data_IF_594340669434
#
_entry.id   IF_594340669434
#
_cell.length_a   1.000
_cell.length_b   1.000
_cell.length_c   1.000
_cell.angle_alpha   90.00
_cell.angle_beta   90.00
_cell.angle_gamma   90.00
#
_symmetry.space_group_name_H-M   'P 1'
#
loop_
_entity.id
_entity.type
_entity.pdbx_description
1 polymer ?
#
# COMPACT_ATOMS: atom_id res chain seq x y z
N UNK A 1 23.04 -11.10 15.10
CA UNK A 1 22.91 -11.36 13.72
C UNK A 1 22.58 -12.76 13.38
N UNK A 2 21.47 -13.14 13.51
CA UNK A 2 21.67 -14.67 13.29
C UNK A 2 22.13 -14.81 12.04
N UNK A 3 22.90 -16.03 11.47
CA UNK A 3 23.12 -16.16 9.99
C UNK A 3 22.02 -16.97 9.43
N UNK A 4 20.75 -16.60 8.42
CA UNK A 4 20.09 -16.58 7.86
C UNK A 4 19.94 -17.76 6.67
N UNK A 5 21.80 -17.69 6.90
CA UNK A 5 22.27 -18.23 5.23
C UNK A 5 21.71 -19.79 5.28
N UNK A 6 21.95 -20.68 6.16
CA UNK A 6 21.55 -22.26 5.97
C UNK A 6 19.89 -22.81 6.12
N UNK A 7 18.98 -22.10 6.19
CA UNK A 7 17.80 -22.36 6.00
C UNK A 7 16.74 -21.94 4.72
N UNK A 8 17.95 -20.59 4.08
CA UNK A 8 17.45 -20.12 2.58
C UNK A 8 17.58 -21.60 1.58
N UNK A 9 19.10 -22.03 2.14
CA UNK A 9 19.35 -23.19 0.68
C UNK A 9 18.62 -24.08 0.59
N UNK A 10 17.53 -24.25 1.71
CA UNK A 10 16.40 -25.85 1.77
C UNK A 10 15.59 -25.21 1.05
N UNK A 11 14.97 -24.17 1.22
CA UNK A 11 13.82 -23.41 0.74
C UNK A 11 13.26 -23.66 -0.80
N UNK A 12 12.29 -24.21 -1.00
CA UNK A 12 11.64 -24.38 -2.47
C UNK A 12 11.74 -22.71 -2.86
N UNK A 13 12.48 -22.50 -4.30
CA UNK A 13 12.05 -20.84 -4.62
C UNK A 13 11.40 -19.94 -4.43
N UNK A 14 9.73 -20.70 -4.59
CA UNK A 14 8.59 -19.73 -4.37
C UNK A 14 9.08 -19.04 -2.71
N UNK A 15 9.45 -19.46 -1.90
CA UNK A 15 8.96 -19.29 -0.45
C UNK A 15 10.71 -18.32 -0.27
N UNK A 16 11.69 -18.24 -0.86
CA UNK A 16 12.88 -17.90 -0.65
C UNK A 16 12.48 -16.38 -1.02
N UNK A 17 11.30 -16.07 -1.82
CA UNK A 17 11.20 -14.59 -2.09
C UNK A 17 10.34 -13.86 -0.99
N UNK A 18 9.50 -14.97 -0.78
CA UNK A 18 8.24 -14.36 0.38
C UNK A 18 9.56 -14.43 1.76
N UNK A 19 10.64 -15.30 1.86
CA UNK A 19 11.60 -15.17 3.29
C UNK A 19 12.20 -13.96 3.27
N UNK A 20 13.09 -13.39 1.63
CA UNK A 20 13.53 -12.55 1.67
C UNK A 20 12.68 -10.87 1.93
N UNK A 21 11.27 -11.04 1.25
CA UNK A 21 10.74 -10.00 1.43
C UNK A 21 10.14 -9.43 2.93
N UNK A 22 9.97 -10.62 3.94
CA UNK A 22 9.47 -10.33 5.76
C UNK A 22 10.99 -10.28 5.94
N UNK A 23 12.17 -10.47 5.59
CA UNK A 23 12.96 -10.14 6.28
C UNK A 23 14.15 -9.32 5.94
N UNK A 24 13.43 -8.44 4.76
CA UNK A 24 13.52 -6.85 4.31
C UNK A 24 12.41 -5.77 5.21
N UNK A 25 11.00 -6.20 5.49
CA UNK A 25 10.08 -5.53 6.05
C UNK A 25 10.48 -5.55 7.72
N UNK A 26 11.01 -6.57 7.91
CA UNK A 26 11.40 -6.71 9.48
C UNK A 26 12.83 -6.07 9.68
N UNK A 27 13.48 -5.54 8.49
CA UNK A 27 15.15 -4.75 8.28
C UNK A 27 14.28 -3.65 8.66
N UNK A 28 13.59 -2.89 7.56
CA UNK A 28 13.07 -1.51 7.56
C UNK A 28 12.58 -0.99 9.18
N UNK A 29 11.23 -2.06 9.66
CA UNK A 29 10.85 -1.88 10.78
C UNK A 29 11.68 -2.39 11.84
N UNK A 30 12.18 -2.87 11.21
CA UNK A 30 13.61 -3.17 12.90
C UNK A 30 14.61 -1.97 12.61
N UNK A 31 14.75 -1.65 11.55
CA UNK A 31 16.36 -0.59 12.01
C UNK A 31 15.61 1.05 12.25
N UNK A 32 13.81 1.33 12.08
CA UNK A 32 13.32 2.13 13.19
C UNK A 32 13.46 1.78 14.85
N UNK A 33 12.72 0.86 14.94
CA UNK A 33 12.80 -0.23 16.12
C UNK A 33 14.21 0.04 16.77
N UNK A 34 15.09 -0.34 15.91
CA UNK A 34 16.38 -0.06 17.04
C UNK A 34 17.00 1.45 16.91
N UNK A 35 16.88 2.30 16.19
CA UNK A 35 16.81 3.78 16.15
C UNK A 35 16.10 4.00 17.59
N UNK A 36 14.95 3.77 17.50
CA UNK A 36 13.99 4.10 18.40
C UNK A 36 14.61 3.84 19.82
N UNK A 37 15.11 2.59 20.35
CA UNK A 37 15.25 1.54 21.69
C UNK A 37 16.38 2.48 21.91
N UNK A 38 17.81 3.29 21.06
CA UNK A 38 18.64 3.92 21.29
C UNK A 38 18.43 5.19 21.54
N UNK A 39 17.43 5.44 21.30
CA UNK A 39 17.31 7.03 21.37
C UNK A 39 16.27 7.59 22.39
N UNK A 40 15.97 6.49 23.60
CA UNK A 40 14.96 6.09 24.63
C UNK A 40 13.24 6.72 24.46
N UNK A 41 12.84 6.18 23.18
CA UNK A 41 11.30 6.29 22.65
C UNK A 41 10.76 5.67 23.64
N UNK A 42 9.14 6.35 24.15
CA UNK A 42 8.77 5.33 24.98
C UNK A 42 8.17 4.50 24.36
N UNK A 43 8.18 3.02 24.37
CA UNK A 43 7.55 2.30 24.15
C UNK A 43 6.40 1.45 24.99
N UNK A 44 5.16 0.93 24.06
CA UNK A 44 4.19 0.12 24.71
C UNK A 44 4.29 -1.30 25.13
N UNK A 45 4.40 -1.82 26.13
CA UNK A 45 3.85 -3.51 26.37
C UNK A 45 3.04 -4.59 26.07
N UNK A 46 2.60 -5.24 25.16
CA UNK A 46 1.64 -5.86 24.94
C UNK A 46 1.85 -7.51 25.21
N UNK A 47 3.02 -7.57 26.17
CA UNK A 47 2.95 -9.04 27.32
C UNK A 47 3.79 -9.62 25.89
N UNK A 48 3.10 -10.37 24.97
CA UNK A 48 4.20 -11.66 24.17
C UNK A 48 3.91 -10.88 22.63
N UNK A 49 3.14 -9.89 22.54
CA UNK A 49 3.77 -8.84 21.32
C UNK A 49 4.89 -7.93 21.03
N UNK A 50 5.58 -7.71 19.81
CA UNK A 50 6.48 -6.74 19.77
C UNK A 50 6.03 -5.77 20.48
N UNK A 51 6.38 -4.97 21.30
CA UNK A 51 6.93 -3.24 21.72
C UNK A 51 6.22 -2.65 20.93
N UNK A 52 4.89 -1.19 20.98
CA UNK A 52 4.45 -0.56 19.99
C UNK A 52 5.97 0.23 20.30
N UNK A 53 6.23 0.68 19.22
CA UNK A 53 6.88 2.41 19.33
C UNK A 53 6.78 3.32 17.82
N UNK A 54 5.62 4.12 19.03
CA UNK A 54 4.94 5.26 18.05
C UNK A 54 4.32 6.20 18.73
N UNK A 55 3.68 7.18 18.15
CA UNK A 55 3.00 8.01 19.31
C UNK A 55 2.03 7.82 19.90
N UNK A 56 1.28 8.66 21.12
CA UNK A 56 0.38 8.08 22.21
C UNK A 56 -0.61 7.60 21.06
N UNK A 57 -1.63 6.76 20.86
CA UNK A 57 -2.88 6.38 20.06
C UNK A 57 -4.02 7.46 20.43
N UNK A 58 -3.99 7.97 21.49
CA UNK A 58 -5.07 9.06 22.15
C UNK A 58 -4.56 10.44 21.34
N UNK A 59 -3.61 10.45 20.79
CA UNK A 59 -3.28 11.84 20.60
C UNK A 59 -4.01 12.78 19.10
N UNK A 60 -4.75 13.18 19.55
CA UNK A 60 -5.53 14.44 18.66
C UNK A 60 -4.70 15.75 18.06
N UNK A 61 -3.91 15.18 16.82
CA UNK A 61 -2.81 16.35 16.51
C UNK A 61 -3.68 16.46 14.74
N UNK A 62 -4.43 17.83 14.49
CA UNK A 62 -4.79 17.63 13.45
C UNK A 62 -3.89 18.56 13.19
N UNK A 63 -4.67 18.64 11.95
CA UNK A 63 -4.05 19.27 10.39
C UNK A 63 -4.78 20.45 10.16
N UNK A 64 -5.23 21.49 10.04
CA UNK A 64 -5.78 22.52 10.28
C UNK A 64 -6.63 22.80 8.88
N UNK A 65 -5.64 22.36 7.57
CA UNK A 65 -5.86 22.69 5.87
C UNK A 65 -6.77 21.40 6.11
N UNK A 66 -6.30 20.05 6.27
CA UNK A 66 -6.77 18.77 6.16
C UNK A 66 -8.78 18.64 6.55
N UNK A 67 -8.39 19.30 8.10
CA UNK A 67 -9.84 18.89 8.42
C UNK A 67 -10.72 20.27 7.84
N UNK A 68 -10.31 21.67 7.20
CA UNK A 68 -11.31 22.53 6.85
C UNK A 68 -12.81 21.96 6.47
N UNK A 69 -12.92 20.72 5.99
CA UNK A 69 -13.70 20.61 5.11
C UNK A 69 -14.88 19.55 5.99
N UNK A 70 -14.62 19.51 7.45
CA UNK A 70 -15.01 18.80 8.07
C UNK A 70 -15.80 20.05 9.07
N UNK A 71 -17.49 18.85 9.19
CA UNK A 71 -18.01 20.07 10.47
C UNK A 71 -17.19 19.81 11.68
N UNK A 72 -17.90 20.31 12.97
CA UNK A 72 -17.54 19.95 14.79
C UNK A 72 -18.17 18.76 14.76
N UNK A 73 -19.31 18.24 14.76
CA UNK A 73 -20.04 16.69 14.55
C UNK A 73 -18.94 15.93 14.13
N UNK A 74 -18.68 16.27 13.15
CA UNK A 74 -17.49 14.88 12.35
C UNK A 74 -16.47 15.35 12.93
N UNK A 75 -15.73 16.39 13.30
CA UNK A 75 -14.28 15.66 13.45
C UNK A 75 -14.84 15.10 15.30
N UNK A 76 -15.68 15.62 15.86
CA UNK A 76 -16.33 14.56 17.40
C UNK A 76 -16.36 13.01 17.12
N UNK A 77 -16.72 12.49 16.07
CA UNK A 77 -17.20 11.24 15.70
C UNK A 77 -15.74 10.72 15.32
N UNK A 78 -14.99 11.33 14.43
CA UNK A 78 -13.88 10.74 14.36
C UNK A 78 -12.88 10.70 15.39
N UNK A 79 -12.87 11.49 16.56
CA UNK A 79 -12.21 11.77 17.38
C UNK A 79 -12.83 10.71 18.43
N UNK A 80 -13.54 10.24 18.91
CA UNK A 80 -14.91 9.10 19.21
C UNK A 80 -14.09 7.73 18.45
N UNK A 81 -14.11 7.73 17.61
CA UNK A 81 -13.50 6.35 16.82
C UNK A 81 -12.56 6.14 17.00
N UNK A 82 -11.32 7.23 16.91
CA UNK A 82 -9.99 7.08 17.53
C UNK A 82 -9.76 6.71 19.12
N UNK A 83 -10.94 7.27 19.68
CA UNK A 83 -11.20 6.81 21.71
C UNK A 83 -10.75 5.38 21.44
N UNK A 84 -12.18 4.84 20.97
CA UNK A 84 -12.77 3.24 20.73
C UNK A 84 -11.86 2.46 20.12
N UNK A 85 -11.41 2.62 19.22
CA UNK A 85 -9.74 1.99 18.90
C UNK A 85 -8.83 1.71 19.66
N UNK A 86 -8.34 3.05 20.04
CA UNK A 86 -7.05 3.05 21.50
C UNK A 86 -7.90 2.12 22.45
N UNK A 87 -8.96 2.41 22.94
CA UNK A 87 -9.32 1.66 24.28
C UNK A 87 -9.93 0.08 24.29
N UNK A 88 -10.25 -0.41 22.51
CA UNK A 88 -9.67 -2.14 22.00
C UNK A 88 -8.83 -2.28 21.67
N UNK A 89 -7.26 -1.64 21.38
CA UNK A 89 -5.94 -1.75 21.80
C UNK A 89 -5.42 -2.41 22.75
N UNK A 90 -6.20 -1.69 23.74
CA UNK A 90 -6.24 -1.64 25.49
C UNK A 90 -6.32 -2.78 26.09
N UNK A 91 -7.61 -3.41 25.49
CA UNK A 91 -8.24 -4.42 26.11
C UNK A 91 -7.37 -6.27 25.41
N UNK A 92 -7.10 -5.81 23.81
CA UNK A 92 -6.44 -6.99 22.98
C UNK A 92 -5.84 -6.11 22.16
N UNK A 93 -4.57 -5.73 22.24
CA UNK A 93 -3.55 -5.30 20.93
C UNK A 93 -3.38 -6.42 19.72
N UNK A 94 -3.69 -8.03 20.23
CA UNK A 94 -3.43 -8.75 19.07
C UNK A 94 -4.35 -8.51 17.63
N UNK A 95 -5.77 -7.56 18.15
CA UNK A 95 -6.57 -7.51 16.71
C UNK A 95 -6.20 -6.38 15.64
N UNK A 96 -6.27 -6.61 14.60
CA UNK A 96 -5.85 -6.00 13.25
C UNK A 96 -6.85 -4.87 13.20
N UNK A 97 -7.97 -4.70 13.50
CA UNK A 97 -9.31 -3.66 12.99
C UNK A 97 -9.15 -2.34 13.85
N UNK A 98 -8.75 -2.46 15.10
CA UNK A 98 -8.34 -1.09 15.44
C UNK A 98 -7.03 -0.83 15.32
N UNK A 99 -6.00 -1.13 15.23
CA UNK A 99 -5.32 -0.45 14.28
C UNK A 99 -5.02 0.40 13.01
N UNK A 100 -5.74 -0.59 12.45
CA UNK A 100 -6.15 0.09 10.82
C UNK A 100 -6.91 1.53 11.24
N UNK A 101 -8.45 1.14 12.16
CA UNK A 101 -9.22 2.03 11.89
C UNK A 101 -8.12 3.97 12.84
N UNK A 102 -7.61 3.42 14.29
CA UNK A 102 -6.58 3.75 15.06
C UNK A 102 -5.91 4.98 13.60
N UNK A 103 -5.14 4.14 12.56
CA UNK A 103 -4.02 5.24 12.10
C UNK A 103 -5.44 5.50 10.61
N UNK A 104 -6.75 5.31 9.93
CA UNK A 104 -7.42 5.83 9.51
C UNK A 104 -7.72 6.99 10.20
N UNK A 105 -8.46 7.27 11.14
CA UNK A 105 -8.75 8.32 12.17
C UNK A 105 -7.98 9.27 11.72
N UNK A 106 -6.65 9.12 12.09
CA UNK A 106 -5.30 9.93 12.44
C UNK A 106 -5.23 10.85 11.01
N UNK A 107 -5.07 9.70 10.12
CA UNK A 107 -4.88 10.12 8.52
C UNK A 107 -5.99 11.14 8.15
N UNK A 108 -7.02 10.81 8.33
CA UNK A 108 -8.35 11.93 8.34
C UNK A 108 -8.26 12.91 8.85
N UNK A 109 -7.65 13.14 9.67
CA UNK A 109 -7.02 14.57 10.27
C UNK A 109 -5.95 15.22 10.21
N UNK A 110 -5.16 14.48 8.83
CA UNK A 110 -3.81 14.85 8.75
C UNK A 110 -2.61 14.62 9.79
N UNK A 111 -3.11 13.90 10.53
CA UNK A 111 -2.10 13.02 11.37
C UNK A 111 -1.09 11.97 10.67
N UNK A 112 -0.34 11.86 9.53
CA UNK A 112 0.15 10.93 8.91
C UNK A 112 1.16 10.56 9.41
N UNK A 113 1.94 10.90 10.94
CA UNK A 113 2.75 10.51 11.40
C UNK A 113 2.30 9.64 12.14
N UNK A 114 1.06 9.57 12.94
CA UNK A 114 1.06 8.45 13.62
C UNK A 114 -0.36 7.45 13.02
N UNK A 115 -0.78 7.66 11.92
CA UNK A 115 -0.95 6.82 10.67
C UNK A 115 -0.03 5.90 10.67
N UNK A 116 1.11 6.45 9.93
CA UNK A 116 1.73 5.34 9.80
C UNK A 116 2.64 4.75 11.04
N UNK A 117 2.70 5.08 12.14
CA UNK A 117 2.93 4.59 13.61
C UNK A 117 1.97 3.21 13.88
N UNK A 118 1.14 3.36 13.55
CA UNK A 118 -0.56 2.56 13.82
C UNK A 118 -0.49 1.52 12.86
N UNK A 119 -0.16 1.80 10.98
CA UNK A 119 0.02 0.67 10.28
C UNK A 119 1.15 0.04 10.31
N UNK A 120 2.39 0.53 10.88
CA UNK A 120 3.53 0.00 11.09
C UNK A 120 3.45 -0.74 12.01
N UNK A 121 2.52 -1.19 12.66
CA UNK A 121 2.74 -2.13 14.10
C UNK A 121 1.71 -2.93 13.73
N UNK A 122 0.39 -2.39 12.86
CA UNK A 122 -0.38 -3.78 12.26
C UNK A 122 -0.06 -4.28 11.25
N UNK A 123 1.23 -3.76 10.23
CA UNK A 123 1.72 -4.59 9.75
C UNK A 123 2.51 -5.74 10.19
N UNK A 124 3.67 -5.42 11.33
CA UNK A 124 3.93 -5.84 12.14
C UNK A 124 3.62 -7.52 12.75
N UNK A 125 2.42 -6.76 13.40
CA UNK A 125 1.60 -8.20 14.48
C UNK A 125 0.80 -8.78 13.30
N UNK A 126 0.56 -8.55 12.06
CA UNK A 126 -0.41 -9.03 10.95
C UNK A 126 0.24 -9.22 9.35
N UNK A 127 1.65 -9.98 9.20
CA UNK A 127 2.32 -9.62 8.56
C UNK A 127 1.17 -10.06 6.74
N UNK A 128 0.44 -10.95 7.12
CA UNK A 128 -0.03 -11.37 6.00
C UNK A 128 -1.65 -10.48 5.55
N UNK A 129 -1.47 -9.28 6.46
CA UNK A 129 -2.66 -8.51 5.99
C UNK A 129 -2.52 -7.66 4.53
N UNK A 130 -3.57 -7.02 4.30
CA UNK A 130 -3.35 -6.26 3.13
C UNK A 130 -3.12 -5.00 3.02
N UNK A 131 -4.39 -4.27 3.94
CA UNK A 131 -5.07 -3.45 4.48
C UNK A 131 -3.92 -2.19 4.82
N UNK A 132 -2.69 -2.60 5.59
CA UNK A 132 -1.93 -1.93 6.51
C UNK A 132 -0.62 -1.52 5.51
N UNK A 133 -0.27 -2.52 4.50
CA UNK A 133 0.49 -2.37 3.21
C UNK A 133 -0.17 -1.49 2.96
N UNK A 134 -1.41 -1.49 1.66
CA UNK A 134 -1.88 -0.64 0.75
C UNK A 134 -1.88 0.87 1.52
N UNK A 135 -2.63 0.78 2.44
CA UNK A 135 -2.41 1.90 3.35
C UNK A 135 -1.09 2.59 3.73
N UNK A 136 -0.02 2.40 4.03
CA UNK A 136 1.23 2.95 4.16
C UNK A 136 1.90 3.02 2.63
N UNK A 137 1.34 2.18 1.47
CA UNK A 137 2.28 2.66 0.79
C UNK A 137 1.51 3.76 -0.20
N UNK A 138 0.08 4.36 -0.09
CA UNK A 138 -0.29 5.37 -0.11
C UNK A 138 -0.02 6.30 0.74
N UNK A 139 0.15 6.23 1.78
CA UNK A 139 0.88 7.00 2.86
C UNK A 139 2.24 7.81 2.56
N UNK A 140 3.00 6.37 2.21
CA UNK A 140 5.12 7.27 2.00
C UNK A 140 4.55 7.44 0.29
N UNK A 141 3.28 7.30 -0.93
CA UNK A 141 3.28 8.17 -1.75
C UNK A 141 3.36 9.24 -1.99
N UNK A 142 1.96 9.58 -1.37
CA UNK A 142 1.36 11.10 -1.44
C UNK A 142 1.52 12.06 0.01
N UNK A 143 1.50 11.53 1.08
CA UNK A 143 1.54 12.48 2.14
C UNK A 143 2.67 12.31 3.13
N UNK A 144 3.80 11.51 2.94
CA UNK A 144 5.28 11.33 4.04
C UNK A 144 5.94 10.56 2.39
N UNK A 145 6.18 11.48 1.24
CA UNK A 145 6.65 10.56 -0.05
C UNK A 145 7.95 10.15 0.45
N UNK A 146 8.29 9.14 0.16
CA UNK A 146 9.58 7.92 0.29
C UNK A 146 9.20 6.89 -0.91
N UNK A 147 9.68 7.26 -1.67
CA UNK A 147 9.29 5.89 -3.16
C UNK A 147 9.69 4.86 -2.97
N UNK A 148 10.64 4.33 -2.13
CA UNK A 148 11.44 3.12 -2.05
C UNK A 148 10.61 2.56 -1.28
N UNK A 149 10.12 3.00 0.14
CA UNK A 149 8.60 2.43 0.88
C UNK A 149 7.55 2.07 0.60
N UNK A 150 7.20 3.18 0.12
CA UNK A 150 5.37 3.10 -1.00
C UNK A 150 5.82 1.67 -2.06
N UNK A 151 6.86 1.28 -2.44
CA UNK A 151 6.87 0.36 -3.24
C UNK A 151 7.26 -0.69 -2.48
N UNK A 152 7.86 -0.79 -1.20
CA UNK A 152 8.00 -2.10 -1.06
C UNK A 152 6.42 -2.66 -0.33
N UNK A 153 6.04 -1.47 0.56
CA UNK A 153 4.76 -1.77 0.70
C UNK A 153 3.52 -2.66 -0.47
N UNK A 154 3.84 -1.82 -1.62
CA UNK A 154 2.20 -2.23 -2.70
C UNK A 154 2.92 -3.71 -2.72
N UNK A 155 4.44 -3.83 -3.19
CA UNK A 155 5.01 -4.97 -3.33
C UNK A 155 4.68 -6.34 -2.18
N UNK A 156 4.59 -5.77 -0.70
CA UNK A 156 3.97 -6.88 -0.32
C UNK A 156 2.61 -7.16 -0.22
N UNK A 157 1.96 -5.75 -0.26
CA UNK A 157 0.31 -6.13 -0.38
C UNK A 157 -0.39 -7.06 -1.59
N UNK A 158 0.73 -7.26 -2.87
CA UNK A 158 0.53 -7.74 -3.90
C UNK A 158 1.05 -9.27 -3.83
N UNK A 159 1.79 -9.40 -3.09
CA UNK A 159 2.55 -10.75 -2.45
C UNK A 159 1.66 -11.38 -1.44
N UNK A 160 0.60 -10.62 -0.53
CA UNK A 160 -0.66 -10.99 0.65
C UNK A 160 -1.50 -11.90 0.00
N UNK A 161 -1.80 -11.00 -1.35
CA UNK A 161 -3.10 -11.42 -2.14
C UNK A 161 -2.74 -10.60 -3.45
N UNK A 162 -2.53 -11.54 -4.01
CA UNK A 162 -2.27 -11.23 -5.96
C UNK A 162 -3.71 -10.89 -6.82
N UNK A 163 -4.58 -11.10 -6.20
CA UNK A 163 -5.82 -11.13 -6.87
C UNK A 163 -6.44 -9.12 -6.51
N UNK A 164 -5.83 -8.52 -5.63
CA UNK A 164 -6.21 -6.86 -5.29
C UNK A 164 -5.57 -6.28 -6.31
N UNK A 165 -6.42 -5.99 -7.55
CA UNK A 165 -6.26 -5.10 -8.38
C UNK A 165 -5.43 -3.77 -8.44
N UNK A 166 -6.35 -2.73 -7.50
CA UNK A 166 -5.60 -1.81 -6.59
C UNK A 166 -4.64 -1.83 -7.06
N UNK A 167 -3.73 -2.75 -6.10
CA UNK A 167 -2.51 -2.64 -5.45
C UNK A 167 -1.54 -2.68 -6.57
N UNK A 168 -1.60 -3.29 -8.08
CA UNK A 168 -0.83 -3.37 -9.33
C UNK A 168 -0.62 -1.84 -9.79
N UNK A 169 -1.87 -1.18 -9.66
CA UNK A 169 -2.08 0.24 -10.23
C UNK A 169 -1.75 1.07 -9.76
N UNK A 170 -1.19 1.39 -8.04
CA UNK A 170 -1.05 2.09 -7.54
C UNK A 170 0.93 1.84 -7.83
N UNK A 171 1.02 0.66 -7.64
CA UNK A 171 2.26 0.28 -8.34
C UNK A 171 2.93 1.02 -9.18
N UNK A 172 2.09 0.55 -10.03
CA UNK A 172 2.14 1.33 -11.35
C UNK A 172 2.12 2.99 -11.80
N UNK A 173 1.58 3.71 -10.68
CA UNK A 173 1.15 5.33 -10.67
C UNK A 173 2.76 5.73 -9.57
N UNK A 174 3.35 4.93 -9.04
CA UNK A 174 4.24 5.13 -8.20
C UNK A 174 5.05 5.39 -9.24
N UNK A 175 5.51 4.31 -10.26
CA UNK A 175 6.50 3.97 -11.51
C UNK A 175 6.28 5.41 -12.11
N UNK A 176 5.28 5.14 -12.72
CA UNK A 176 4.34 6.52 -13.66
C UNK A 176 4.70 8.25 -13.33
N UNK A 177 4.71 7.95 -12.11
CA UNK A 177 4.95 9.70 -11.71
C UNK A 177 5.92 10.04 -10.01
N UNK A 178 6.78 8.94 -10.07
CA UNK A 178 7.79 8.77 -8.99
C UNK A 178 9.32 8.49 -9.65
N UNK A 179 9.06 7.04 -10.13
CA UNK A 179 10.22 7.52 -11.24
C UNK A 179 10.92 7.03 -13.03
N UNK A 180 10.40 8.07 -12.92
CA UNK A 180 11.06 8.54 -14.44
C UNK A 180 12.16 8.83 -14.85
N UNK A 181 12.84 8.82 -14.35
CA UNK A 181 14.66 9.07 -14.07
C UNK A 181 15.07 7.84 -13.94
N UNK A 182 14.14 6.79 -13.57
CA UNK A 182 14.97 5.42 -13.15
C UNK A 182 14.63 4.61 -14.28
N UNK A 183 14.49 4.78 -15.67
CA UNK A 183 14.23 3.59 -16.58
C UNK A 183 13.45 2.29 -15.77
N UNK A 184 12.45 2.74 -15.02
CA UNK A 184 11.47 2.08 -14.50
C UNK A 184 10.35 1.71 -15.48
N UNK A 185 9.58 0.67 -16.49
CA UNK A 185 8.84 0.82 -17.36
C UNK A 185 7.18 0.26 -16.25
N UNK A 186 6.55 2.02 -16.31
CA UNK A 186 4.94 1.83 -15.55
C UNK A 186 4.23 0.85 -15.32
N UNK A 187 3.81 0.00 -17.26
CA UNK A 187 3.28 -0.79 -17.50
C UNK A 187 3.72 -2.34 -16.33
N UNK A 188 5.03 -2.37 -16.12
CA UNK A 188 5.43 -3.65 -15.12
C UNK A 188 4.58 -3.82 -14.86
N UNK A 189 4.08 -3.37 -14.01
CA UNK A 189 3.22 -4.05 -12.62
C UNK A 189 1.55 -4.62 -12.98
N UNK A 190 1.10 -3.34 -13.98
CA UNK A 190 -0.05 -3.76 -14.56
C UNK A 190 -0.27 -5.22 -15.03
N UNK A 191 0.77 -5.44 -15.98
CA UNK A 191 1.44 -6.27 -17.20
C UNK A 191 1.28 -7.51 -16.19
N UNK A 192 2.01 -7.33 -14.66
CA UNK A 192 2.43 -8.61 -14.29
C UNK A 192 0.96 -8.73 -13.23
N UNK A 193 0.12 -7.76 -13.26
CA UNK A 193 -1.89 -7.92 -12.86
C UNK A 193 -2.31 -9.12 -13.74
N UNK A 194 -2.42 -8.82 -14.98
CA UNK A 194 -2.86 -9.31 -16.09
C UNK A 194 -2.41 -10.64 -16.23
N UNK A 195 -1.08 -11.04 -15.73
CA UNK A 195 -0.86 -12.51 -15.94
C UNK A 195 -1.53 -13.58 -14.79
N UNK A 196 -1.59 -12.36 -13.62
CA UNK A 196 -2.16 -13.10 -12.70
C UNK A 196 -3.95 -13.30 -12.40
N UNK A 197 -4.43 -12.34 -13.32
CA UNK A 197 -5.70 -12.09 -13.30
C UNK A 197 -6.06 -11.82 -14.53
N UNK A 198 -6.16 -13.09 -15.61
CA UNK A 198 -6.26 -13.02 -16.91
C UNK A 198 -7.73 -12.29 -17.05
N UNK A 199 -7.98 -11.31 -18.07
CA UNK A 199 -9.18 -10.74 -18.30
C UNK A 199 -9.87 -9.71 -17.08
N UNK A 200 -9.13 -9.35 -16.17
CA UNK A 200 -9.90 -8.48 -15.77
C UNK A 200 -9.68 -7.12 -16.19
N UNK A 201 -10.66 -6.15 -15.98
CA UNK A 201 -11.15 -5.29 -17.07
C UNK A 201 -10.08 -3.95 -16.83
N UNK A 202 -10.21 -3.55 -15.39
CA UNK A 202 -9.79 -2.43 -14.72
C UNK A 202 -8.12 -2.64 -15.30
N UNK A 203 -7.39 -3.63 -15.05
CA UNK A 203 -6.08 -3.76 -15.73
C UNK A 203 -5.77 -3.36 -16.80
N UNK A 204 -6.76 -3.77 -17.80
CA UNK A 204 -6.52 -3.54 -19.31
C UNK A 204 -6.79 -2.16 -19.47
N UNK A 205 -7.79 -1.66 -18.98
CA UNK A 205 -7.94 -0.38 -18.99
C UNK A 205 -6.59 0.41 -18.63
N UNK A 206 -6.17 0.50 -17.62
CA UNK A 206 -5.13 1.03 -17.10
C UNK A 206 -3.84 1.01 -18.07
N UNK A 207 -3.61 -0.07 -18.83
CA UNK A 207 -2.79 -0.39 -19.38
C UNK A 207 -2.97 0.18 -21.21
N UNK A 208 -4.00 -0.08 -21.39
CA UNK A 208 -4.16 0.79 -22.90
C UNK A 208 -4.06 2.71 -22.83
N UNK A 209 -4.84 3.01 -21.47
CA UNK A 209 -4.29 4.18 -21.36
C UNK A 209 -3.17 4.71 -21.14
N UNK A 210 -2.57 3.66 -20.00
CA UNK A 210 -0.85 4.43 -20.25
C UNK A 210 -0.62 4.08 -21.27
N UNK A 211 -0.91 2.98 -22.23
CA UNK A 211 0.30 2.91 -23.85
C UNK A 211 -0.23 4.21 -24.70
N UNK A 212 -1.34 4.64 -24.37
CA UNK A 212 -2.17 5.24 -25.41
C UNK A 212 -1.36 6.82 -25.04
N UNK A 213 -1.23 6.62 -23.67
CA UNK A 213 -0.29 8.07 -23.37
C UNK A 213 1.22 8.14 -23.82
N UNK A 214 1.58 7.48 -23.67
CA UNK A 214 2.89 7.68 -24.40
C UNK A 214 3.12 7.27 -26.01
N UNK A 215 2.17 7.06 -26.49
CA UNK A 215 2.24 7.36 -27.88
C UNK A 215 2.44 5.69 -28.48
N UNK A 216 2.79 4.89 -27.95
CA UNK A 216 2.95 3.69 -28.15
C UNK A 216 1.45 3.03 -28.54
N UNK A 217 1.15 3.13 -29.76
CA UNK A 217 -0.33 2.89 -30.77
C UNK A 217 0.03 1.29 -30.88
N UNK A 218 0.44 0.88 -30.89
CA UNK A 218 0.80 -0.87 -31.37
C UNK A 218 0.34 -1.37 -30.18
N UNK A 219 0.77 -1.45 -28.64
CA UNK A 219 0.56 -1.59 -27.25
C UNK A 219 -1.25 -1.30 -27.14
N UNK A 220 -1.18 0.10 -27.40
CA UNK A 220 -2.51 0.62 -26.94
C UNK A 220 -3.60 0.65 -28.21
N UNK A 221 -3.62 -0.19 -28.85
CA UNK A 221 -4.65 -0.70 -29.88
C UNK A 221 -4.60 -2.12 -29.59
N UNK A 222 -3.49 -2.95 -29.21
CA UNK A 222 -4.28 -4.19 -28.85
C UNK A 222 -4.86 -4.54 -26.89
N UNK A 223 -4.52 -3.75 -26.09
CA UNK A 223 -5.27 -3.58 -25.05
C UNK A 223 -6.47 -2.93 -25.14
N UNK A 224 -7.03 -1.95 -25.99
CA UNK A 224 -8.19 -1.74 -26.10
C UNK A 224 -9.05 -2.68 -26.98
N UNK A 225 -8.23 -3.43 -28.03
CA UNK A 225 -9.19 -4.71 -28.78
C UNK A 225 -9.36 -5.50 -27.66
N UNK A 226 -8.49 -5.52 -26.75
CA UNK A 226 -8.90 -6.86 -25.70
C UNK A 226 -9.97 -6.78 -24.84
N UNK A 227 -9.96 -5.22 -24.29
CA UNK A 227 -11.36 -4.31 -24.15
C UNK A 227 -12.72 -4.96 -24.48
N UNK A 228 -12.76 -4.48 -25.89
CA UNK A 228 -13.74 -4.93 -26.41
C UNK A 228 -13.94 -6.85 -26.55
N UNK A 229 -13.17 -7.89 -26.21
CA UNK A 229 -13.33 -8.78 -26.37
C UNK A 229 -13.91 -9.20 -24.72
N UNK A 230 -13.39 -8.39 -23.44
CA UNK A 230 -13.71 -8.47 -22.20
C UNK A 230 -15.12 -8.35 -21.81
N UNK A 231 -15.72 -6.91 -22.56
CA UNK A 231 -17.28 -6.26 -22.73
C UNK A 231 -17.12 -5.64 -23.70
N UNK A 232 -18.34 -6.55 -25.16
CA UNK A 232 -18.41 -5.75 -25.65
C UNK A 232 -19.28 -4.66 -25.96
N UNK A 233 -20.17 -4.35 -24.59
CA UNK A 233 -21.08 -3.04 -24.67
C UNK A 233 -19.99 -1.76 -24.84
N UNK A 234 -18.42 -1.77 -24.25
CA UNK A 234 -18.00 -0.56 -24.09
C UNK A 234 -17.16 -0.40 -25.49
N UNK A 235 -17.91 -1.00 -26.48
CA UNK A 235 -17.06 -1.11 -27.83
C UNK A 235 -17.26 0.69 -28.57
N UNK A 236 -17.85 1.26 -28.10
CA UNK A 236 -18.78 2.48 -28.86
C UNK A 236 -17.28 3.51 -28.37
N UNK A 237 -17.34 3.69 -27.74
CA UNK A 237 -16.01 4.59 -26.96
C UNK A 237 -14.74 4.00 -27.37
N UNK A 238 -14.32 2.73 -27.29
CA UNK A 238 -12.92 2.23 -27.69
C UNK A 238 -12.65 2.31 -29.28
N UNK A 239 -13.98 2.38 -29.75
CA UNK A 239 -13.73 2.40 -31.50
C UNK A 239 -13.13 3.40 -31.90
N UNK A 240 -14.07 4.74 -31.10
CA UNK A 240 -13.77 6.13 -31.87
C UNK A 240 -12.31 6.33 -30.91
N UNK A 241 -11.41 5.80 -30.31
CA UNK A 241 -10.34 5.69 -29.82
C UNK A 241 -9.16 4.79 -31.02
N UNK A 242 -9.71 4.10 -30.76
CA UNK A 242 -8.99 2.97 -32.28
C UNK A 242 -8.95 3.94 -33.64
N UNK A 243 -9.98 4.63 -33.97
CA UNK A 243 -9.85 5.15 -35.08
C UNK A 243 -8.42 6.73 -35.27
N UNK A 244 -8.54 7.14 -34.04
CA UNK A 244 -7.57 8.38 -33.36
C UNK A 244 -6.12 7.95 -33.55
N UNK A 245 -5.99 6.55 -32.85
CA UNK A 245 -4.59 5.60 -33.27
C UNK A 245 -4.44 5.01 -34.83
N UNK A 246 -5.32 5.28 -35.45
CA UNK A 246 -5.75 4.53 -37.06
C UNK A 246 -5.13 3.05 -36.81
N UNK A 247 -6.71 2.45 -36.33
CA UNK A 247 -6.55 0.99 -36.56
C UNK A 247 -8.03 1.00 -36.89
#
# INVERSE_FOLDING_TARGET
>A
MDDFSPKLKTMRPEFIGFALMAALILAVLGGRIYWDQTHKIKSKNFGNLPPYIGRDLREWKIDPKEVAVFSSEQLSQLHQKLLDAAGSIDVNADQLDPWIIAGLMKHEIGDNQGARDAWEYASLIRPKNIVSFINLGDLYFHDLPNFPRAELMYKTAIQNDAKVIRDYVSLSDLYRYSYQSAGINPAAPLLEGLQKNPNNEDLTSYAAEYYEEIGNKTEAIFYFRKLMQIDPAKSSDVEQTLKSLGA
#
